data_IF_168013592233
#
_entry.id   IF_168013592233
#
_cell.length_a   1.000
_cell.length_b   1.000
_cell.length_c   1.000
_cell.angle_alpha   90.00
_cell.angle_beta   90.00
_cell.angle_gamma   90.00
#
_symmetry.space_group_name_H-M   'P 1'
#
loop_
_entity.id
_entity.type
_entity.pdbx_description
1 polymer ?
#
# COMPACT_ATOMS: atom_id res chain seq x y z
N UNK A 1 -8.75 4.56 6.95
CA UNK A 1 -7.43 3.89 7.03
C UNK A 1 -6.42 4.52 7.00
N UNK A 2 -5.47 5.59 6.05
CA UNK A 2 -4.42 6.14 6.73
C UNK A 2 -4.19 6.81 7.99
N UNK A 3 -5.38 7.78 8.24
CA UNK A 3 -5.92 8.65 9.88
C UNK A 3 -5.68 7.16 10.68
N UNK A 4 -6.55 6.24 10.33
CA UNK A 4 -6.60 5.07 11.68
C UNK A 4 -5.47 4.32 11.89
N UNK A 5 -4.20 4.34 10.93
CA UNK A 5 -3.17 3.72 11.35
C UNK A 5 -2.11 4.72 11.62
N UNK A 6 -2.20 5.88 10.97
CA UNK A 6 -1.38 7.03 12.06
C UNK A 6 -2.02 7.27 13.32
N UNK A 7 -3.13 7.57 14.14
CA UNK A 7 -3.71 7.52 15.35
C UNK A 7 -2.94 6.56 16.49
N UNK A 8 -2.98 4.96 15.36
CA UNK A 8 -2.60 4.34 16.59
C UNK A 8 -0.92 3.67 16.50
N UNK A 9 0.17 5.07 15.60
CA UNK A 9 1.19 4.79 15.37
C UNK A 9 2.12 3.87 14.99
N UNK A 10 1.20 3.34 13.69
CA UNK A 10 1.51 2.20 12.54
C UNK A 10 1.78 2.81 11.37
N UNK A 11 3.37 3.28 10.81
CA UNK A 11 3.74 3.24 9.98
C UNK A 11 3.04 2.78 8.50
N UNK A 12 2.91 3.39 7.30
CA UNK A 12 2.10 2.51 6.70
C UNK A 12 2.36 3.47 5.34
N UNK A 13 3.16 2.72 4.54
CA UNK A 13 3.85 2.94 3.09
C UNK A 13 3.16 2.69 2.07
N UNK A 14 2.97 3.56 0.75
CA UNK A 14 1.81 2.91 -0.94
C UNK A 14 2.33 2.08 -1.26
N UNK A 15 2.52 1.09 -2.14
CA UNK A 15 2.66 -0.02 -3.04
C UNK A 15 4.40 0.34 -3.08
N UNK A 16 5.15 -0.09 -3.30
CA UNK A 16 6.70 0.47 -4.27
C UNK A 16 6.27 0.33 -5.33
N UNK A 17 6.55 1.69 -6.57
CA UNK A 17 6.59 1.86 -7.70
C UNK A 17 5.06 1.91 -8.20
N UNK A 18 4.08 1.12 -7.51
CA UNK A 18 2.80 1.44 -7.97
C UNK A 18 2.35 0.91 -8.92
N UNK A 19 1.17 1.97 -9.81
CA UNK A 19 0.69 0.94 -11.41
C UNK A 19 2.30 1.35 -12.24
N UNK A 20 3.29 0.73 -12.80
CA UNK A 20 3.92 1.05 -13.30
C UNK A 20 3.36 2.17 -14.39
N UNK A 21 2.28 1.67 -15.42
CA UNK A 21 1.76 2.99 -16.69
C UNK A 21 1.56 4.07 -16.47
N UNK A 22 1.29 4.62 -15.20
CA UNK A 22 1.43 6.15 -14.48
C UNK A 22 2.89 6.67 -14.61
N UNK A 23 3.65 6.03 -14.64
CA UNK A 23 5.28 6.47 -14.39
C UNK A 23 5.80 7.14 -15.92
N UNK A 24 6.25 8.26 -15.60
CA UNK A 24 6.69 8.83 -16.42
C UNK A 24 7.45 8.01 -17.65
N UNK A 25 8.68 7.42 -17.31
CA UNK A 25 9.65 6.36 -18.06
C UNK A 25 8.41 5.69 -18.87
N UNK A 26 7.54 5.04 -18.50
CA UNK A 26 6.64 4.04 -18.99
C UNK A 26 6.03 4.61 -19.95
N UNK A 27 5.27 5.86 -19.57
CA UNK A 27 4.70 6.57 -21.25
C UNK A 27 5.52 6.60 -22.12
N UNK A 28 6.68 7.22 -21.82
CA UNK A 28 7.58 7.70 -22.82
C UNK A 28 7.97 6.67 -24.09
N UNK A 29 8.18 5.07 -23.44
CA UNK A 29 8.09 4.29 -24.18
C UNK A 29 6.51 3.13 -24.75
N UNK A 30 5.86 3.84 -24.21
CA UNK A 30 4.47 2.23 -24.59
C UNK A 30 3.51 3.74 -24.12
N UNK A 31 3.44 4.60 -25.53
CA UNK A 31 2.44 5.81 -25.83
C UNK A 31 0.87 5.31 -25.91
N UNK A 32 0.75 4.32 -26.00
CA UNK A 32 -0.59 3.63 -25.99
C UNK A 32 -0.70 3.08 -24.89
N UNK A 33 -1.07 3.24 -23.36
CA UNK A 33 -1.04 2.08 -22.34
C UNK A 33 -2.86 2.36 -22.02
N UNK A 34 -3.75 0.70 -21.96
CA UNK A 34 -4.68 0.92 -22.04
C UNK A 34 -4.70 0.88 -20.27
N UNK A 35 -6.19 0.97 -19.59
CA UNK A 35 -6.37 1.09 -18.58
C UNK A 35 -6.12 0.12 -17.95
N UNK A 36 -4.91 -0.58 -16.69
CA UNK A 36 -5.02 -1.64 -15.85
C UNK A 36 -5.96 -1.51 -14.95
N UNK A 37 -7.14 -1.22 -14.60
CA UNK A 37 -7.87 -1.31 -13.44
C UNK A 37 -7.87 -1.71 -12.18
N UNK A 38 -7.41 -2.85 -12.21
CA UNK A 38 -6.68 -3.91 -10.75
C UNK A 38 -5.32 -3.26 -10.59
N UNK A 39 -4.77 -2.86 -11.21
CA UNK A 39 -3.19 -2.01 -10.85
C UNK A 39 -3.26 -0.82 -10.42
N UNK A 40 -4.53 0.16 -11.32
CA UNK A 40 -4.80 1.05 -10.30
C UNK A 40 -5.84 0.84 -9.10
N UNK A 41 -6.05 -0.37 -8.92
CA UNK A 41 -7.24 -0.85 -7.60
C UNK A 41 -6.09 -0.43 -6.43
N UNK A 42 -5.25 -1.16 -6.92
CA UNK A 42 -3.93 -1.46 -5.57
C UNK A 42 -2.80 -0.11 -5.72
N UNK A 43 -2.30 0.64 -6.54
CA UNK A 43 -1.86 1.81 -6.42
C UNK A 43 -2.68 2.89 -5.77
N UNK A 44 -4.08 2.99 -5.62
CA UNK A 44 -4.35 3.84 -4.74
C UNK A 44 -4.98 3.32 -3.80
N UNK A 45 -5.41 2.04 -3.53
CA UNK A 45 -5.68 1.35 -2.04
C UNK A 45 -4.79 0.81 -1.48
N UNK A 46 -3.59 0.18 -2.12
CA UNK A 46 -2.61 -0.59 -1.69
C UNK A 46 -1.79 -0.25 -0.69
N UNK A 47 -1.07 -0.68 0.06
CA UNK A 47 -0.59 -0.44 1.52
C UNK A 47 0.44 -1.46 1.98
N UNK A 48 1.78 -1.31 2.88
CA UNK A 48 2.52 -1.85 3.51
C UNK A 48 2.85 -1.25 4.77
N UNK A 49 2.66 -1.87 5.89
CA UNK A 49 3.56 -1.73 7.07
C UNK A 49 4.48 -2.67 7.38
N UNK A 50 5.17 -2.09 8.65
CA UNK A 50 6.44 -3.39 8.86
C UNK A 50 5.59 -4.20 9.21
N UNK A 51 6.35 -5.97 9.09
CA UNK A 51 6.31 -6.88 9.64
C UNK A 51 7.53 -7.52 9.65
N UNK A 52 7.67 -8.01 10.89
CA UNK A 52 9.27 -8.30 11.01
C UNK A 52 9.15 -9.06 12.24
N UNK A 53 9.90 -9.91 12.43
CA UNK A 53 9.69 -11.59 13.28
C UNK A 53 9.44 -10.58 15.07
N UNK A 54 10.03 -9.17 15.04
CA UNK A 54 10.43 -8.97 17.15
C UNK A 54 9.08 -7.97 16.93
N UNK A 55 7.78 -8.61 16.48
CA UNK A 55 6.57 -8.29 16.68
C UNK A 55 6.18 -8.59 17.70
N UNK A 56 5.46 -7.77 18.27
CA UNK A 56 4.72 -8.07 19.91
C UNK A 56 3.93 -8.26 20.12
N UNK A 57 2.91 -9.34 20.91
CA UNK A 57 1.57 -9.57 20.73
C UNK A 57 0.24 -8.89 20.48
N UNK A 58 1.24 -7.29 21.61
CA UNK A 58 0.43 -6.54 21.68
C UNK A 58 0.36 -5.54 20.15
N UNK A 59 1.38 -5.60 19.89
CA UNK A 59 1.14 -4.89 18.06
C UNK A 59 0.92 -5.74 17.14
N UNK A 60 0.84 -7.30 17.00
CA UNK A 60 -0.22 -8.08 16.36
C UNK A 60 -1.10 -8.17 16.41
N UNK A 61 -1.60 -7.40 17.68
CA UNK A 61 -3.31 -7.29 18.12
C UNK A 61 -3.74 -5.90 17.36
N UNK A 62 -2.87 -5.08 17.88
CA UNK A 62 -3.36 -3.75 16.89
C UNK A 62 -3.55 -3.30 15.55
N UNK A 63 -2.25 -4.45 15.07
CA UNK A 63 -2.22 -4.65 13.28
C UNK A 63 -3.87 -5.20 13.32
N UNK A 64 -4.06 -6.58 13.72
CA UNK A 64 -5.53 -7.07 13.46
C UNK A 64 -6.20 -5.99 14.03
N UNK A 65 -6.87 -5.43 14.61
CA UNK A 65 -7.71 -4.48 15.16
C UNK A 65 -8.32 -3.66 13.95
N UNK A 66 -6.84 -2.94 13.47
CA UNK A 66 -6.93 -2.13 12.14
C UNK A 66 -7.80 -2.72 11.24
N UNK A 67 -7.40 -3.68 11.12
CA UNK A 67 -7.65 -4.46 9.65
C UNK A 67 -9.06 -5.28 9.77
N UNK A 68 -9.68 -5.14 10.59
CA UNK A 68 -10.77 -5.63 11.25
C UNK A 68 -10.85 -7.26 11.15
N UNK A 69 -9.85 -7.98 11.82
CA UNK A 69 -9.71 -9.34 12.20
C UNK A 69 -9.40 -9.68 13.51
#
# INVERSE_FOLDING_TARGET
YRVEFEAAGVEIRPVIAGDITRQPFYRRYVPESAERPVARLVHTNGFYFGNNPDLTEDELTTLCDLLGE
#
